data_IF_264252786759
#
_entry.id   IF_264252786759
#
_cell.length_a   1.000
_cell.length_b   1.000
_cell.length_c   1.000
_cell.angle_alpha   90.00
_cell.angle_beta   90.00
_cell.angle_gamma   90.00
#
_symmetry.space_group_name_H-M   'P 1'
#
loop_
_entity.id
_entity.type
_entity.pdbx_description
1 polymer ?
#
# COMPACT_ATOMS: atom_id res chain seq x y z
N UNK A 1 -0.46 9.99 8.88
CA UNK A 1 -1.33 8.89 9.22
C UNK A 1 -2.67 8.74 7.68
N UNK A 2 -2.93 7.66 6.95
CA UNK A 2 -4.31 8.16 5.91
C UNK A 2 -5.61 7.69 6.83
N UNK A 3 -6.33 8.57 6.58
CA UNK A 3 -7.72 9.02 7.14
C UNK A 3 -8.68 8.54 6.22
N UNK A 4 -8.63 8.10 4.97
CA UNK A 4 -9.41 7.85 4.01
C UNK A 4 -9.59 9.07 2.82
N UNK A 5 -9.84 10.21 3.33
CA UNK A 5 -9.91 11.37 1.96
C UNK A 5 -8.34 11.77 1.83
N UNK A 6 -7.43 11.47 2.49
CA UNK A 6 -6.08 11.95 2.37
C UNK A 6 -5.18 11.25 1.36
N UNK A 7 -5.51 10.09 0.88
CA UNK A 7 -4.85 9.13 -0.09
C UNK A 7 -3.76 9.35 -0.45
N UNK A 8 -3.87 10.53 -1.45
CA UNK A 8 -3.21 10.97 -2.51
C UNK A 8 -1.87 11.31 -1.79
N UNK A 9 -2.09 12.50 -0.44
CA UNK A 9 -0.93 12.67 0.30
C UNK A 9 -0.13 11.93 1.00
N UNK A 10 -1.12 10.84 1.45
CA UNK A 10 -0.15 10.07 2.10
C UNK A 10 0.28 8.91 1.58
N UNK A 11 -0.04 8.46 0.50
CA UNK A 11 0.52 7.81 -0.73
C UNK A 11 1.89 8.46 -1.26
N UNK A 12 1.74 9.82 -1.74
CA UNK A 12 2.95 10.62 -1.76
C UNK A 12 4.39 10.52 -0.77
N UNK A 13 3.60 10.57 0.37
CA UNK A 13 4.84 10.64 1.40
C UNK A 13 5.17 8.88 1.78
N UNK A 14 4.46 8.31 1.82
CA UNK A 14 4.83 7.04 1.83
C UNK A 14 5.67 6.36 0.75
N UNK A 15 5.26 6.45 -0.33
CA UNK A 15 6.12 6.30 -1.82
C UNK A 15 7.76 6.98 -1.18
N UNK A 16 7.42 8.76 -0.86
CA UNK A 16 8.85 9.09 -0.92
C UNK A 16 9.93 8.31 0.43
N UNK A 17 8.88 7.90 1.39
CA UNK A 17 9.76 7.05 2.93
C UNK A 17 10.11 5.88 2.16
N UNK A 18 9.42 5.09 1.68
CA UNK A 18 10.41 3.89 0.97
C UNK A 18 11.04 3.39 0.01
N UNK A 19 11.13 4.76 -0.94
CA UNK A 19 12.19 5.25 -1.89
C UNK A 19 13.81 6.00 -1.12
N UNK A 20 13.47 6.51 0.01
CA UNK A 20 14.82 6.62 0.77
C UNK A 20 15.20 6.01 1.54
N UNK A 21 14.79 4.46 1.75
CA UNK A 21 14.67 3.29 2.23
C UNK A 21 15.51 2.11 1.12
N UNK A 22 14.92 2.67 0.32
CA UNK A 22 15.44 1.35 -1.19
C UNK A 22 14.01 0.07 -0.89
N UNK A 23 12.95 0.27 -0.99
CA UNK A 23 12.00 -0.33 0.15
C UNK A 23 10.80 -0.10 -1.31
N UNK A 24 10.93 1.11 -2.26
CA UNK A 24 9.96 1.00 -3.02
C UNK A 24 9.46 -0.35 -3.92
N UNK A 25 10.41 -0.74 -3.91
CA UNK A 25 10.26 -2.00 -4.71
C UNK A 25 9.39 -3.77 -4.42
N UNK A 26 9.08 -3.42 -3.18
CA UNK A 26 8.16 -4.08 -2.44
C UNK A 26 6.58 -3.58 -2.53
N UNK A 27 6.53 -2.31 -2.96
CA UNK A 27 4.80 -1.91 -3.37
C UNK A 27 4.31 -2.07 -4.86
N UNK A 28 5.70 -1.10 -5.91
CA UNK A 28 5.57 -1.49 -7.01
C UNK A 28 5.87 -2.28 -7.93
N UNK A 29 6.26 -3.46 -7.62
CA UNK A 29 6.08 -5.12 -8.10
C UNK A 29 7.95 -4.82 -8.73
N UNK A 30 8.39 -3.59 -8.43
CA UNK A 30 10.06 -4.34 -9.24
C UNK A 30 10.73 -5.33 -8.14
N UNK A 31 10.58 -5.81 -7.42
CA UNK A 31 11.24 -6.64 -6.38
C UNK A 31 10.30 -7.85 -6.12
N UNK A 32 10.25 -8.71 -7.15
CA UNK A 32 9.83 -9.90 -7.06
C UNK A 32 9.73 -10.72 -5.21
N UNK A 33 8.89 -11.42 -5.17
CA UNK A 33 8.60 -12.69 -4.01
C UNK A 33 9.21 -13.73 -4.90
N UNK A 34 10.69 -14.19 -4.18
CA UNK A 34 11.53 -15.35 -4.46
C UNK A 34 10.87 -16.38 -4.18
N UNK A 35 11.15 -17.46 -4.57
CA UNK A 35 10.61 -18.92 -4.46
C UNK A 35 10.50 -19.23 -3.04
N UNK A 36 10.00 -20.21 -2.16
CA UNK A 36 10.42 -20.46 -0.45
C UNK A 36 12.09 -21.26 -0.70
N UNK A 37 12.21 -21.89 -1.87
CA UNK A 37 13.08 -22.39 -1.54
C UNK A 37 14.65 -21.74 -1.72
N UNK A 38 14.30 -20.57 -2.45
CA UNK A 38 15.35 -19.32 -2.39
C UNK A 38 16.08 -19.24 -1.48
N UNK A 39 17.76 -19.50 -0.97
CA UNK A 39 17.89 -18.84 -0.27
C UNK A 39 17.84 -17.16 0.62
N UNK A 40 16.98 -16.11 -0.27
CA UNK A 40 16.86 -15.24 -0.07
C UNK A 40 15.17 -15.02 0.67
N UNK A 41 14.26 -15.75 0.52
CA UNK A 41 13.25 -15.58 0.81
C UNK A 41 12.92 -15.54 1.96
N UNK A 42 13.77 -15.69 3.49
CA UNK A 42 13.99 -15.36 4.60
C UNK A 42 14.17 -13.88 4.62
N UNK A 43 14.88 -13.10 3.88
CA UNK A 43 15.58 -11.98 3.60
C UNK A 43 14.49 -11.27 3.05
N UNK A 44 13.33 -11.60 1.83
CA UNK A 44 12.63 -10.68 1.59
C UNK A 44 11.37 -10.85 2.24
N UNK A 45 11.32 -11.60 2.69
CA UNK A 45 10.04 -12.09 4.12
C UNK A 45 10.26 -11.11 5.24
N UNK A 46 11.47 -10.78 5.37
CA UNK A 46 11.76 -10.11 6.80
C UNK A 46 11.64 -8.34 6.13
N UNK A 47 12.31 -7.74 5.00
CA UNK A 47 11.99 -6.38 4.46
C UNK A 47 10.46 -6.38 3.80
N UNK A 48 9.48 -7.66 2.96
CA UNK A 48 8.02 -7.00 3.15
C UNK A 48 7.24 -6.82 4.98
N UNK A 49 7.69 -7.58 5.54
CA UNK A 49 7.03 -7.30 7.03
C UNK A 49 7.23 -5.87 7.53
N UNK A 50 8.25 -5.50 7.48
CA UNK A 50 9.07 -4.37 7.74
C UNK A 50 7.92 -3.24 6.89
N UNK A 51 8.17 -3.65 5.67
CA UNK A 51 6.96 -2.61 5.17
C UNK A 51 5.64 -2.76 5.31
N UNK A 52 4.91 -3.57 5.70
CA UNK A 52 4.09 -4.27 5.76
C UNK A 52 3.59 -3.38 7.42
N UNK A 53 4.89 -3.61 8.46
CA UNK A 53 4.45 -2.55 9.68
C UNK A 53 4.68 -0.83 9.24
N UNK A 54 5.18 -0.34 8.29
CA UNK A 54 5.25 0.61 7.94
C UNK A 54 3.76 1.41 7.71
N UNK A 55 3.31 0.22 6.39
CA UNK A 55 1.93 0.57 6.35
C UNK A 55 0.96 0.93 7.30
N UNK A 56 0.74 -0.45 7.85
CA UNK A 56 -0.62 -0.29 9.01
C UNK A 56 0.02 1.07 10.13
N UNK A 57 1.05 1.35 10.48
CA UNK A 57 1.65 1.73 11.35
C UNK A 57 1.39 3.25 11.17
N UNK A 58 1.18 3.58 9.83
CA UNK A 58 0.85 4.83 8.85
C UNK A 58 -0.71 4.67 8.75
N UNK A 59 -1.60 4.09 9.21
CA UNK A 59 -3.08 3.94 8.83
C UNK A 59 -3.46 3.93 10.44
N UNK A 60 -5.12 5.06 9.65
CA UNK A 60 -5.89 5.36 10.87
C UNK A 60 -6.53 3.72 11.49
N UNK A 61 -5.92 3.45 13.14
CA UNK A 61 -6.90 2.09 13.05
C UNK A 61 -8.17 1.70 13.07
N UNK A 62 -8.64 2.53 12.75
CA UNK A 62 -10.49 2.22 12.39
C UNK A 62 -10.30 1.74 10.53
N UNK A 63 -9.49 2.04 10.07
CA UNK A 63 -9.28 1.09 8.71
C UNK A 63 -8.35 -0.06 8.32
N UNK A 64 -8.23 -0.56 10.24
CA UNK A 64 -7.08 -1.81 10.21
C UNK A 64 -8.05 -2.78 9.74
N UNK A 65 -9.39 -3.62 9.87
CA UNK A 65 -10.11 -4.17 10.04
C UNK A 65 -10.58 -4.53 8.26
N UNK A 66 -10.39 -3.49 7.71
CA UNK A 66 -10.34 -3.43 5.89
C UNK A 66 -9.00 -4.31 5.39
N UNK A 67 -7.95 -3.78 5.92
CA UNK A 67 -6.74 -4.24 5.80
C UNK A 67 -5.87 -5.74 5.99
N UNK A 68 -7.35 -6.43 6.67
CA UNK A 68 -6.85 -7.62 7.55
C UNK A 68 -6.58 -8.56 6.35
N UNK A 69 -6.81 -8.90 5.56
CA UNK A 69 -6.83 -9.67 4.48
C UNK A 69 -5.61 -10.39 3.55
N UNK A 70 -4.80 -8.98 3.58
CA UNK A 70 -3.58 -8.69 2.78
C UNK A 70 -2.29 -9.55 3.21
N UNK A 71 -1.59 -10.74 2.16
CA UNK A 71 -0.66 -11.18 2.81
C UNK A 71 0.97 -10.50 2.71
N UNK A 72 1.16 -9.73 1.88
CA UNK A 72 2.13 -8.95 1.76
C UNK A 72 2.19 -7.09 1.58
N UNK A 73 2.87 -6.74 1.71
CA UNK A 73 3.09 -5.53 1.69
C UNK A 73 2.56 -4.64 0.25
N UNK A 74 2.48 -5.27 -1.03
CA UNK A 74 1.71 -5.15 -2.35
C UNK A 74 0.33 -5.27 -2.15
N UNK A 75 0.08 -6.30 -1.68
CA UNK A 75 -1.46 -6.65 -1.37
C UNK A 75 -2.22 -5.60 -0.49
N UNK A 76 -1.96 -5.32 0.66
CA UNK A 76 -2.05 -3.88 1.20
C UNK A 76 -2.19 -2.57 0.54
N UNK A 77 -1.25 -2.82 -0.28
CA UNK A 77 -1.03 -1.03 -1.23
C UNK A 77 -2.25 -1.13 -2.28
N UNK A 78 -1.71 -1.96 -3.01
CA UNK A 78 -3.30 -2.60 -3.63
C UNK A 78 -4.72 -2.09 -3.52
N UNK A 79 -4.76 -2.68 -2.29
CA UNK A 79 -6.13 -2.59 -1.21
C UNK A 79 -6.47 -1.47 -1.14
N UNK A 80 -5.61 -0.80 -0.82
CA UNK A 80 -5.93 0.93 -0.19
C UNK A 80 -5.98 1.47 -1.51
N UNK A 81 -5.18 1.28 -2.34
CA UNK A 81 -5.24 1.82 -3.84
C UNK A 81 -6.59 2.18 -4.44
N UNK A 82 -7.43 1.03 -4.21
CA UNK A 82 -8.43 0.57 -4.65
C UNK A 82 -9.49 1.10 -4.02
N UNK A 83 -9.69 0.99 -2.26
CA UNK A 83 -10.36 1.51 -1.89
C UNK A 83 -10.56 3.04 -1.80
N UNK A 84 -9.04 3.78 -1.59
CA UNK A 84 -9.27 5.23 -1.51
C UNK A 84 -8.63 5.93 -2.26
N UNK A 85 -8.25 5.76 -3.61
CA UNK A 85 -7.43 6.70 -4.76
C UNK A 85 -8.78 7.29 -5.33
N UNK A 86 -10.46 6.37 -5.79
CA UNK A 86 -11.02 6.59 -6.42
C UNK A 86 -12.00 8.02 -5.14
N UNK A 87 -12.10 7.27 -3.90
CA UNK A 87 -12.69 8.53 -3.10
C UNK A 87 -12.71 9.66 -3.86
N UNK A 88 -11.28 9.67 -3.92
CA UNK A 88 -10.43 11.10 -4.46
C UNK A 88 -10.59 11.43 -5.76
N UNK A 89 -10.89 10.51 -6.36
CA UNK A 89 -11.39 10.94 -8.08
C UNK A 89 -12.32 11.83 -7.73
N UNK A 90 -12.42 13.27 -8.59
CA UNK A 90 -13.54 14.03 -8.70
C UNK A 90 -15.00 13.27 -9.16
N UNK A 91 -16.15 13.22 -8.64
CA UNK A 91 -16.89 12.63 -8.98
C UNK A 91 -17.68 13.34 -9.83
N UNK A 92 -16.99 12.89 -11.32
CA UNK A 92 -17.58 13.75 -12.68
C UNK A 92 -17.74 12.41 -12.84
N UNK A 93 -19.08 12.06 -12.58
CA UNK A 93 -20.21 11.01 -13.08
C UNK A 93 -21.46 11.34 -12.18
N UNK A 94 -21.94 12.38 -13.02
CA UNK A 94 -23.17 12.61 -12.95
C UNK A 94 -23.78 14.19 -12.94
N UNK A 95 -23.80 14.54 -14.28
CA UNK A 95 -25.23 15.21 -14.69
C UNK A 95 -25.01 16.15 -16.06
N UNK A 96 -24.88 14.96 -17.37
CA UNK A 96 -25.49 15.33 -18.22
C UNK A 96 -25.66 14.40 -19.07
N UNK A 97 -27.35 13.35 -19.13
CA UNK A 97 -28.43 13.14 -19.66
C UNK A 97 -29.53 12.84 -19.25
N UNK A 98 -30.56 13.95 -19.00
CA UNK A 98 -31.56 13.78 -19.74
C UNK A 98 -32.18 15.30 -19.84
#
# INVERSE_FOLDING_TARGET
MLKGDNYRNWARSMRTALRAKTKLGFIDRSIKKPTSTSPDYQHWERADSMVVAWIINSTDPILHGSISHAMTAKDIWLDLEEHYAQANAPRIHQLWRH
#
